data_IF_923280434121
#
_entry.id   IF_923280434121
#
_cell.length_a   1.000
_cell.length_b   1.000
_cell.length_c   1.000
_cell.angle_alpha   90.00
_cell.angle_beta   90.00
_cell.angle_gamma   90.00
#
_symmetry.space_group_name_H-M   'P 1'
#
loop_
_entity.id
_entity.type
_entity.pdbx_description
1 polymer ?
#
# COMPACT_ATOMS: atom_id res chain seq x y z
N UNK A 1 -20.33 -3.38 -31.03
CA UNK A 1 -20.24 -4.25 -30.41
C UNK A 1 -20.02 -3.73 -28.77
N UNK A 2 -20.55 -3.21 -28.11
CA UNK A 2 -20.44 -2.64 -26.37
C UNK A 2 -20.06 -3.53 -25.93
N UNK A 3 -18.68 -3.75 -25.88
CA UNK A 3 -17.79 -4.38 -24.55
C UNK A 3 -17.93 -3.93 -23.12
N UNK A 4 -18.71 -3.63 -22.59
CA UNK A 4 -18.87 -3.60 -21.11
C UNK A 4 -18.22 -4.31 -20.54
N UNK A 5 -16.88 -3.65 -20.07
CA UNK A 5 -15.84 -4.05 -19.46
C UNK A 5 -16.69 -4.77 -17.82
N UNK A 6 -17.27 -6.07 -17.55
CA UNK A 6 -17.29 -7.07 -16.32
C UNK A 6 -16.08 -6.26 -15.57
N UNK A 7 -16.43 -6.16 -14.81
CA UNK A 7 -15.30 -6.36 -13.21
C UNK A 7 -14.62 -7.36 -13.55
N UNK A 8 -13.67 -7.73 -14.01
CA UNK A 8 -13.19 -9.42 -13.90
C UNK A 8 -12.47 -9.71 -12.31
N UNK A 9 -13.47 -10.89 -11.35
CA UNK A 9 -12.92 -11.43 -10.85
C UNK A 9 -11.78 -11.76 -10.71
N UNK A 10 -11.00 -11.41 -9.40
CA UNK A 10 -10.21 -12.31 -9.06
C UNK A 10 -9.15 -13.23 -9.52
N UNK A 11 -10.41 -14.50 -8.97
CA UNK A 11 -10.64 -15.77 -9.90
C UNK A 11 -10.21 -16.13 -11.54
N UNK A 12 -10.45 -15.27 -12.23
CA UNK A 12 -10.03 -15.13 -13.77
C UNK A 12 -9.24 -14.01 -13.64
N UNK A 13 -8.53 -13.67 -13.11
CA UNK A 13 -7.05 -12.39 -13.51
C UNK A 13 -6.04 -13.05 -14.09
N UNK A 14 -5.85 -14.27 -13.78
CA UNK A 14 -4.62 -15.23 -14.56
C UNK A 14 -5.02 -15.56 -15.82
N UNK A 15 -6.38 -15.31 -16.43
CA UNK A 15 -7.05 -15.70 -17.34
C UNK A 15 -6.58 -14.37 -19.07
N UNK A 16 -6.81 -13.27 -18.11
CA UNK A 16 -6.37 -11.91 -18.77
C UNK A 16 -5.08 -11.37 -18.51
N UNK A 17 -4.56 -11.62 -17.37
CA UNK A 17 -3.11 -10.80 -17.00
C UNK A 17 -2.28 -12.76 -16.51
N UNK A 18 -1.57 -13.14 -17.24
CA UNK A 18 -0.69 -14.20 -17.20
C UNK A 18 -0.07 -14.61 -15.94
N UNK A 19 0.54 -13.59 -15.41
CA UNK A 19 1.40 -13.26 -13.89
C UNK A 19 0.71 -13.14 -13.00
N UNK A 20 -0.75 -12.92 -13.17
CA UNK A 20 -1.67 -13.41 -11.80
C UNK A 20 -1.79 -14.70 -11.15
N UNK A 21 -1.19 -15.30 -12.07
CA UNK A 21 -1.08 -16.83 -12.22
C UNK A 21 0.21 -17.76 -12.51
N UNK A 22 1.23 -16.35 -11.65
CA UNK A 22 2.68 -16.99 -11.44
C UNK A 22 3.12 -17.48 -10.05
N UNK A 23 4.47 -18.42 -9.51
CA UNK A 23 4.58 -19.15 -8.52
C UNK A 23 4.96 -18.24 -7.53
N UNK A 24 5.03 -17.17 -7.59
CA UNK A 24 5.66 -15.94 -6.71
C UNK A 24 4.85 -14.74 -6.58
N UNK A 25 3.26 -15.36 -5.87
CA UNK A 25 2.67 -13.96 -6.16
C UNK A 25 2.53 -13.71 -4.51
N UNK A 26 1.49 -12.54 -4.48
CA UNK A 26 1.69 -11.74 -3.56
C UNK A 26 0.10 -11.06 -2.82
N UNK A 27 -0.61 -10.80 -1.74
CA UNK A 27 -0.26 -11.13 -0.31
C UNK A 27 0.67 -12.74 -0.03
N UNK A 28 1.12 -12.72 0.96
CA UNK A 28 1.08 -14.33 1.84
C UNK A 28 0.93 -14.57 2.98
N UNK A 29 0.58 -15.70 3.44
CA UNK A 29 0.90 -15.73 5.19
C UNK A 29 1.95 -15.76 5.81
N UNK A 30 2.46 -15.07 6.53
CA UNK A 30 3.87 -15.15 7.17
C UNK A 30 3.54 -15.43 8.52
N UNK A 31 4.34 -17.23 7.94
CA UNK A 31 4.48 -18.10 9.08
C UNK A 31 5.74 -17.76 9.67
N UNK A 32 5.99 -17.45 10.64
CA UNK A 32 6.81 -16.93 11.67
C UNK A 32 7.63 -18.24 12.22
N UNK A 33 6.89 -19.49 11.89
CA UNK A 33 7.87 -20.44 12.50
C UNK A 33 8.75 -20.65 11.63
N UNK A 34 8.58 -20.43 10.22
CA UNK A 34 8.90 -21.15 9.48
C UNK A 34 10.50 -19.56 8.64
N UNK A 35 10.23 -18.29 9.15
CA UNK A 35 11.03 -17.42 8.71
C UNK A 35 12.41 -17.59 8.66
N UNK A 36 13.54 -17.45 8.17
CA UNK A 36 14.76 -17.24 8.13
C UNK A 36 14.95 -15.90 8.69
N UNK A 37 15.93 -16.42 9.86
CA UNK A 37 16.92 -14.80 10.00
C UNK A 37 17.81 -14.47 9.41
N UNK A 38 18.18 -12.95 9.00
CA UNK A 38 19.36 -12.91 8.42
C UNK A 38 19.77 -11.36 8.96
N UNK A 39 20.92 -11.94 9.82
CA UNK A 39 21.47 -10.59 10.31
C UNK A 39 22.06 -9.42 9.38
N UNK A 40 22.47 -9.95 8.08
CA UNK A 40 22.65 -8.87 7.25
C UNK A 40 21.36 -7.94 6.70
N UNK A 41 20.08 -8.25 7.07
CA UNK A 41 19.06 -7.33 7.41
C UNK A 41 19.33 -5.77 8.42
N UNK A 42 19.66 -4.53 7.44
CA UNK A 42 19.71 -3.55 8.82
C UNK A 42 18.43 -3.00 8.78
N UNK A 43 18.04 -2.22 10.03
CA UNK A 43 16.62 -1.22 10.14
C UNK A 43 16.04 -0.61 8.93
N UNK A 44 14.96 -0.58 8.35
CA UNK A 44 14.95 0.45 7.36
C UNK A 44 14.89 2.16 7.39
N UNK A 45 16.09 2.51 7.12
CA UNK A 45 15.86 3.89 7.18
C UNK A 45 15.10 4.43 5.90
N UNK A 46 13.56 5.10 6.25
CA UNK A 46 12.96 6.12 5.43
C UNK A 46 13.62 7.38 4.94
N UNK A 47 14.43 7.64 4.05
CA UNK A 47 15.05 8.80 3.97
C UNK A 47 13.63 9.85 3.20
N UNK A 48 14.17 11.29 3.70
CA UNK A 48 12.56 11.88 2.94
C UNK A 48 11.57 11.96 3.83
N UNK A 49 10.73 11.04 4.80
CA UNK A 49 9.57 10.76 5.24
C UNK A 49 9.13 11.56 6.06
N UNK A 50 10.16 12.23 6.76
CA UNK A 50 9.87 13.45 7.61
C UNK A 50 10.05 14.86 6.91
N UNK A 51 10.23 15.10 5.87
CA UNK A 51 10.39 16.14 4.90
C UNK A 51 9.34 16.56 4.19
N UNK A 52 8.38 17.10 4.82
CA UNK A 52 7.12 17.03 4.55
C UNK A 52 7.41 18.44 3.75
N UNK A 53 6.94 19.00 2.48
CA UNK A 53 7.03 20.32 1.94
C UNK A 53 5.73 21.16 2.17
N UNK A 54 5.61 22.25 1.48
CA UNK A 54 4.62 23.01 1.57
C UNK A 54 3.70 22.43 0.76
N UNK A 55 4.10 21.85 0.00
CA UNK A 55 3.34 21.25 -1.27
C UNK A 55 2.07 19.80 -0.90
N UNK A 56 1.19 20.42 -1.25
CA UNK A 56 -0.16 19.28 -0.94
C UNK A 56 -0.20 18.09 -1.38
N UNK A 57 -0.37 16.92 -1.23
CA UNK A 57 -0.52 15.66 -1.60
C UNK A 57 -2.01 15.73 -2.03
N UNK A 58 -2.05 14.83 -3.32
CA UNK A 58 -3.17 14.51 -3.99
C UNK A 58 -3.83 12.96 -3.82
N UNK A 59 -4.65 12.84 -3.19
CA UNK A 59 -5.92 11.34 -2.53
C UNK A 59 -6.50 11.49 -3.63
N UNK A 60 -6.55 10.44 -4.17
CA UNK A 60 -7.60 9.78 -5.06
C UNK A 60 -8.36 8.65 -5.15
N UNK A 61 -9.37 8.14 -5.81
CA UNK A 61 -9.44 7.24 -6.11
C UNK A 61 -9.78 6.55 -7.26
N UNK A 62 -9.37 5.34 -7.10
CA UNK A 62 -9.27 4.82 -8.61
C UNK A 62 -10.29 4.20 -8.96
N UNK A 63 -11.42 3.76 -7.85
CA UNK A 63 -12.47 2.31 -7.86
C UNK A 63 -11.71 1.41 -7.18
N UNK A 64 -10.42 1.23 -7.00
CA UNK A 64 -9.68 -0.21 -6.12
C UNK A 64 -9.09 0.35 -5.12
N UNK A 65 -8.87 1.43 -4.72
CA UNK A 65 -8.18 2.24 -3.73
C UNK A 65 -7.76 3.66 -3.86
N UNK A 66 -7.61 4.05 -2.37
CA UNK A 66 -7.19 5.25 -2.36
C UNK A 66 -5.59 5.38 -2.21
N UNK A 67 -5.25 6.07 -3.44
CA UNK A 67 -4.35 6.52 -3.69
C UNK A 67 -3.46 7.49 -3.55
N UNK A 68 -2.33 7.79 -2.19
CA UNK A 68 -1.94 9.25 -1.63
C UNK A 68 -0.84 9.33 -2.64
N UNK A 69 -0.43 10.70 -3.73
CA UNK A 69 0.40 10.59 -4.46
C UNK A 69 0.84 12.44 -4.09
N UNK A 70 2.36 12.12 -3.75
CA UNK A 70 3.25 12.72 -3.75
C UNK A 70 4.28 13.12 -5.40
N UNK A 71 4.08 14.65 -5.49
CA UNK A 71 5.06 15.05 -7.11
C UNK A 71 6.01 14.66 -6.95
N UNK A 72 6.97 13.33 -6.33
CA UNK A 72 8.22 13.68 -6.24
C UNK A 72 8.97 12.97 -7.68
N UNK A 73 8.67 12.22 -8.29
CA UNK A 73 9.31 11.67 -9.70
C UNK A 73 8.00 11.33 -10.96
N UNK A 74 8.62 11.73 -12.26
CA UNK A 74 8.06 12.14 -13.06
C UNK A 74 7.46 10.46 -13.54
N UNK A 75 8.17 9.34 -13.18
CA UNK A 75 7.76 7.84 -13.71
C UNK A 75 8.05 6.86 -13.45
N UNK A 76 7.53 6.17 -12.77
CA UNK A 76 7.09 5.02 -11.58
C UNK A 76 6.82 3.61 -12.96
N UNK A 77 6.53 4.21 -14.03
CA UNK A 77 6.03 3.17 -14.85
C UNK A 77 7.01 2.22 -15.35
N UNK A 78 8.40 2.60 -15.40
CA UNK A 78 9.42 1.93 -15.65
C UNK A 78 9.78 0.76 -15.05
N UNK A 79 9.87 1.10 -13.81
CA UNK A 79 10.47 0.16 -12.89
C UNK A 79 9.65 -0.79 -12.66
N UNK A 80 8.30 -0.73 -13.24
CA UNK A 80 7.18 -1.74 -12.36
C UNK A 80 7.14 -3.42 -13.15
N UNK A 81 8.27 -3.20 -14.47
CA UNK A 81 8.68 -4.28 -15.22
C UNK A 81 9.92 -4.99 -14.90
N UNK A 82 10.59 -4.52 -13.88
CA UNK A 82 11.97 -4.53 -14.12
C UNK A 82 12.00 -5.76 -12.71
N UNK A 83 13.13 -6.97 -12.94
CA UNK A 83 13.54 -7.61 -11.63
C UNK A 83 13.58 -7.11 -10.35
N UNK A 84 12.51 -6.66 -8.96
CA UNK A 84 13.16 -6.14 -8.29
C UNK A 84 13.23 -4.47 -8.63
N UNK A 85 12.49 -4.30 -9.29
CA UNK A 85 12.38 -2.78 -9.36
C UNK A 85 11.28 -2.02 -8.47
N UNK A 86 10.65 -2.51 -8.23
CA UNK A 86 10.02 -1.69 -6.57
C UNK A 86 10.29 -2.59 -5.46
N UNK A 87 10.36 -1.58 -4.11
CA UNK A 87 10.40 -1.51 -2.91
C UNK A 87 9.21 -1.05 -2.52
N UNK A 88 8.31 -2.45 -1.49
CA UNK A 88 7.00 -1.78 -1.02
C UNK A 88 6.90 -1.97 0.18
N UNK A 89 6.51 -1.21 1.11
CA UNK A 89 6.39 -1.15 2.70
C UNK A 89 5.09 -1.34 2.89
N UNK A 90 4.96 -2.50 3.54
CA UNK A 90 3.72 -3.04 4.23
C UNK A 90 3.66 -2.67 5.70
N UNK A 91 2.28 -1.62 6.25
CA UNK A 91 1.86 -1.70 7.60
C UNK A 91 0.82 -2.68 8.08
N UNK A 92 1.23 -3.43 8.79
CA UNK A 92 -0.35 -3.88 9.38
C UNK A 92 -1.12 -2.66 9.93
N UNK A 93 -2.51 -2.46 10.09
CA UNK A 93 -3.45 -2.10 10.80
C UNK A 93 -4.34 -3.17 11.66
N UNK A 94 -4.09 -2.14 13.59
CA UNK A 94 -5.31 -2.92 13.97
C UNK A 94 -6.03 -2.06 14.68
N UNK A 95 -6.91 -2.36 15.29
CA UNK A 95 -8.40 -1.48 15.35
C UNK A 95 -8.19 -1.76 17.24
N UNK A 96 -7.98 -0.75 17.75
CA UNK A 96 -7.69 0.17 19.14
C UNK A 96 -9.03 1.19 19.42
N UNK A 97 -8.79 1.75 20.91
CA UNK A 97 -9.72 2.50 21.28
C UNK A 97 -9.24 3.94 20.31
N UNK A 98 -8.22 4.49 20.25
CA UNK A 98 -7.44 5.60 20.49
C UNK A 98 -7.60 6.11 18.99
N UNK A 99 -7.90 7.16 18.40
CA UNK A 99 -7.78 8.01 17.51
C UNK A 99 -6.22 8.19 17.19
N UNK A 100 -5.86 7.41 16.03
CA UNK A 100 -4.31 7.74 15.35
C UNK A 100 -4.19 8.98 14.32
N UNK A 101 -3.99 10.08 15.02
CA UNK A 101 -3.89 11.44 14.83
C UNK A 101 -3.38 11.35 12.97
N UNK A 102 -1.84 10.47 12.67
CA UNK A 102 -1.10 10.78 11.85
C UNK A 102 -2.21 9.81 10.65
N UNK A 103 -2.83 8.50 10.76
CA UNK A 103 -4.13 8.40 10.38
C UNK A 103 -4.95 9.28 9.38
N UNK A 104 -5.66 10.60 10.66
CA UNK A 104 -6.36 11.22 10.16
C UNK A 104 -6.41 12.40 8.82
N UNK A 105 -5.16 12.45 8.92
CA UNK A 105 -4.72 13.33 7.37
C UNK A 105 -5.17 12.98 6.73
N UNK A 106 -5.18 11.55 6.39
CA UNK A 106 -5.27 10.71 5.09
C UNK A 106 -7.15 10.43 5.69
N UNK A 107 -7.39 9.80 6.68
CA UNK A 107 -8.72 9.49 6.51
C UNK A 107 -10.04 10.31 6.46
N UNK A 108 -9.82 11.62 7.77
CA UNK A 108 -10.86 12.47 6.99
C UNK A 108 -10.85 13.28 5.78
N UNK A 109 -10.05 12.80 4.67
CA UNK A 109 -10.78 13.05 3.17
C UNK A 109 -11.44 12.52 2.38
N UNK A 110 -11.15 10.80 3.12
CA UNK A 110 -12.08 10.04 2.17
C UNK A 110 -13.32 10.28 1.92
N UNK A 111 -14.14 10.74 2.95
CA UNK A 111 -15.18 11.11 2.54
C UNK A 111 -15.74 12.26 1.32
N UNK A 112 -14.66 12.91 0.29
CA UNK A 112 -14.40 13.58 -0.52
C UNK A 112 -14.50 13.18 -1.98
N UNK A 113 -13.74 11.54 -1.54
CA UNK A 113 -13.32 11.03 -2.85
C UNK A 113 -14.17 9.76 -3.05
N UNK A 114 -15.50 9.85 -2.66
CA UNK A 114 -16.15 8.66 -2.51
C UNK A 114 -16.38 7.50 -3.81
N UNK A 115 -16.16 8.11 -4.63
CA UNK A 115 -16.18 7.59 -6.19
C UNK A 115 -15.17 7.58 -6.83
N UNK A 116 -15.38 6.62 -7.83
CA UNK A 116 -14.06 6.51 -8.46
C UNK A 116 -13.56 7.75 -9.56
N UNK A 117 -12.71 8.24 -10.00
CA UNK A 117 -11.84 8.96 -10.50
C UNK A 117 -11.87 10.74 -9.84
N UNK A 118 -12.26 10.80 -8.65
CA UNK A 118 -12.64 11.44 -8.15
C UNK A 118 -11.07 11.80 -7.26
N UNK A 119 -10.50 13.36 -6.98
CA UNK A 119 -9.31 13.42 -6.35
C UNK A 119 -9.57 14.74 -5.26
N UNK A 120 -8.65 14.98 -4.51
CA UNK A 120 -8.43 15.66 -3.63
C UNK A 120 -7.47 16.26 -2.50
N UNK A 121 -7.15 17.21 -2.79
CA UNK A 121 -5.62 17.75 -2.73
C UNK A 121 -5.59 17.82 -0.77
N UNK A 122 -4.62 17.10 0.24
CA UNK A 122 -4.61 17.14 1.18
C UNK A 122 -3.31 17.65 1.92
N UNK A 123 -3.40 18.63 2.80
CA UNK A 123 -2.17 19.51 3.23
C UNK A 123 -1.34 18.08 3.53
N UNK A 124 0.27 18.95 3.15
CA UNK A 124 1.07 18.28 4.02
C UNK A 124 1.37 17.50 5.26
N UNK A 125 1.84 16.44 5.43
CA UNK A 125 1.91 16.04 7.18
C UNK A 125 3.29 14.87 7.21
N UNK A 126 3.56 14.70 8.21
CA UNK A 126 4.53 14.15 8.23
C UNK A 126 4.34 12.35 7.63
N UNK A 127 5.16 11.96 6.59
CA UNK A 127 4.39 10.14 6.07
C UNK A 127 5.24 9.31 7.23
N UNK A 128 6.34 9.48 7.84
CA UNK A 128 6.95 9.01 8.80
C UNK A 128 6.35 8.47 10.21
N UNK A 129 4.97 9.17 10.16
CA UNK A 129 4.26 9.21 11.49
C UNK A 129 2.75 7.87 10.96
N UNK A 130 3.18 7.36 9.92
CA UNK A 130 2.46 6.65 9.14
C UNK A 130 3.23 5.22 9.49
N UNK A 131 4.02 4.99 10.19
CA UNK A 131 4.85 3.74 9.75
C UNK A 131 5.07 3.59 11.32
N UNK A 132 5.45 2.39 11.36
CA UNK A 132 5.19 1.56 12.79
C UNK A 132 6.75 2.34 13.99
N UNK A 133 6.73 2.21 14.74
CA UNK A 133 7.83 3.30 15.83
C UNK A 133 9.25 2.41 15.83
N UNK A 134 9.16 1.00 15.77
CA UNK A 134 10.06 -0.10 15.72
C UNK A 134 10.19 -0.23 13.76
N UNK A 135 11.31 0.27 13.34
CA UNK A 135 11.26 0.08 11.95
C UNK A 135 12.43 -1.36 11.57
N UNK A 136 12.91 -1.69 13.06
CA UNK A 136 14.13 -2.98 12.92
C UNK A 136 13.30 -4.48 12.69
N UNK A 137 11.95 -4.41 12.80
CA UNK A 137 11.55 -6.19 13.48
C UNK A 137 11.04 -5.95 11.82
N UNK A 138 11.17 -6.34 10.72
CA UNK A 138 10.04 -6.99 9.61
C UNK A 138 10.46 -8.13 8.65
N UNK A 139 9.81 -8.50 8.27
CA UNK A 139 9.93 -9.83 7.35
C UNK A 139 10.54 -9.30 5.95
N UNK A 140 11.37 -9.62 4.94
CA UNK A 140 11.44 -9.70 3.99
C UNK A 140 11.02 -10.71 2.71
N UNK A 141 10.33 -10.61 1.45
CA UNK A 141 10.46 -11.54 0.47
C UNK A 141 10.34 -10.88 -0.83
N UNK A 142 10.39 -11.90 -1.81
CA UNK A 142 9.99 -11.46 -3.28
C UNK A 142 8.86 -11.67 -3.32
N UNK A 143 7.99 -11.00 -4.13
CA UNK A 143 6.68 -11.16 -4.54
C UNK A 143 5.71 -10.40 -5.57
N UNK A 144 4.76 -9.97 -5.69
CA UNK A 144 4.39 -9.59 -6.53
C UNK A 144 3.48 -8.44 -6.12
N UNK A 145 2.50 -7.50 -7.74
CA UNK A 145 1.42 -6.45 -7.54
C UNK A 145 0.47 -7.52 -7.25
N UNK A 146 -0.11 -6.53 -5.92
CA UNK A 146 -1.44 -7.39 -5.51
C UNK A 146 -2.91 -7.05 -6.48
N UNK A 147 -2.60 -6.65 -7.34
CA UNK A 147 -3.39 -6.07 -7.86
C UNK A 147 -2.84 -6.07 -10.25
N UNK A 148 -3.39 -6.78 -10.61
CA UNK A 148 -3.38 -6.79 -12.59
C UNK A 148 -2.68 -5.68 -12.95
N UNK A 149 -1.88 -5.92 -12.89
CA UNK A 149 -0.63 -7.29 -13.71
C UNK A 149 -0.54 -8.00 -13.27
N UNK A 150 -0.18 -7.93 -11.83
CA UNK A 150 0.51 -8.71 -11.00
C UNK A 150 1.89 -8.81 -11.19
N UNK A 151 2.82 -8.56 -11.67
CA UNK A 151 4.14 -8.48 -12.28
C UNK A 151 5.07 -8.55 -10.62
N UNK A 152 5.87 -10.31 -10.56
CA UNK A 152 6.28 -10.96 -9.86
C UNK A 152 7.97 -9.66 -9.47
N UNK A 153 7.81 -8.76 -9.71
CA UNK A 153 8.89 -7.07 -9.28
C UNK A 153 9.08 -6.67 -7.97
N UNK A 154 8.32 -7.13 -7.13
CA UNK A 154 8.47 -6.53 -5.91
C UNK A 154 8.68 -7.26 -4.76
N UNK A 155 10.01 -6.41 -3.99
CA UNK A 155 10.74 -6.55 -2.60
C UNK A 155 9.82 -6.13 -1.55
N UNK A 156 9.21 -7.12 -1.23
CA UNK A 156 8.11 -6.48 0.17
C UNK A 156 9.05 -6.68 1.38
N UNK A 157 8.83 -5.51 1.89
CA UNK A 157 9.18 -5.16 3.83
C UNK A 157 7.82 -5.29 4.26
N UNK A 158 7.54 -6.16 5.36
CA UNK A 158 6.35 -6.02 5.91
C UNK A 158 6.83 -6.00 7.46
N UNK A 159 6.27 -4.88 8.15
CA UNK A 159 6.78 -4.93 9.20
C UNK A 159 5.75 -5.46 10.15
N UNK A 160 6.60 -6.15 11.35
CA UNK A 160 6.05 -7.21 12.43
C UNK A 160 5.20 -6.20 13.33
N UNK A 161 5.68 -5.23 13.79
CA UNK A 161 4.85 -4.21 14.48
C UNK A 161 3.56 -3.33 13.57
N UNK A 162 2.52 -3.50 14.44
CA UNK A 162 1.61 -3.09 13.82
C UNK A 162 0.93 -1.36 14.28
N UNK A 163 0.45 -0.78 13.47
CA UNK A 163 0.07 0.35 13.89
C UNK A 163 -1.77 0.44 14.00
N UNK A 164 -2.08 0.77 15.27
CA UNK A 164 -3.15 0.98 15.71
C UNK A 164 -3.98 2.01 15.17
N UNK A 165 -5.26 1.78 14.66
CA UNK A 165 -6.52 3.38 14.47
C UNK A 165 -8.03 3.01 14.96
N UNK A 166 -8.25 3.83 15.72
CA UNK A 166 -9.47 3.40 16.12
C UNK A 166 -10.75 2.68 15.36
N UNK A 167 -11.25 1.74 16.36
CA UNK A 167 -12.65 1.40 15.41
C UNK A 167 -13.40 2.03 14.66
N UNK A 168 -13.49 3.45 15.03
CA UNK A 168 -14.00 4.25 14.21
C UNK A 168 -13.13 4.66 12.86
N UNK A 169 -11.90 4.64 12.82
CA UNK A 169 -11.18 4.95 11.37
C UNK A 169 -11.37 3.43 10.45
N UNK A 170 -11.21 2.52 11.45
CA UNK A 170 -11.51 1.45 10.66
C UNK A 170 -12.70 1.08 9.83
N UNK A 171 -13.88 1.77 10.32
CA UNK A 171 -15.35 1.71 9.77
C UNK A 171 -15.12 2.70 8.25
N UNK A 172 -14.26 3.69 8.32
CA UNK A 172 -14.20 4.56 7.73
C UNK A 172 -13.95 4.01 5.86
N UNK A 173 -13.00 2.90 6.23
CA UNK A 173 -11.81 2.00 4.93
C UNK A 173 -12.69 1.04 4.23
N UNK A 174 -13.76 0.98 4.63
CA UNK A 174 -14.62 -0.67 4.71
C UNK A 174 -15.63 0.07 3.17
N UNK A 175 -15.74 1.05 3.15
CA UNK A 175 -16.14 2.10 1.86
C UNK A 175 -15.26 2.42 0.64
N UNK A 176 -14.03 1.86 0.99
CA UNK A 176 -12.85 2.10 0.13
C UNK A 176 -12.75 0.92 -0.53
N UNK A 177 -13.16 -0.68 -0.04
CA UNK A 177 -12.52 -2.27 -0.41
C UNK A 177 -14.10 -2.78 -0.72
N UNK A 178 -15.02 -1.94 -0.81
CA UNK A 178 -16.79 -2.23 -1.36
C UNK A 178 -16.73 -2.26 -2.35
#
# INVERSE_FOLDING_TARGET
>A
ITHFFKAVGQSEWAEFFPDCGGFSQSPIDVDTSRTLYDPSLAPVQPLGYGQYGHEPFTLSNSGHTGNLLYKLYANISQAKTERNGLAVLGVLLEAGSETNQAYAHILNYLGRIRYAGQKVAIPAFDVQTLLPKDLSHYFRYNGSLTTPPCYQSVLWTIFSEKVKISHSQVGLHIQFCL
#
